data_IF_883284814610
#
_entry.id   IF_883284814610
#
_cell.length_a   1.000
_cell.length_b   1.000
_cell.length_c   1.000
_cell.angle_alpha   90.00
_cell.angle_beta   90.00
_cell.angle_gamma   90.00
#
_symmetry.space_group_name_H-M   'P 1'
#
loop_
_entity.id
_entity.type
_entity.pdbx_description
1 polymer ?
#
# COMPACT_ATOMS: atom_id res chain seq x y z
N UNK A 1 17.09 -33.27 2.04
CA UNK A 1 16.26 -31.67 2.65
C UNK A 1 16.78 -30.43 1.76
N UNK A 2 15.55 -29.95 1.50
CA UNK A 2 15.18 -28.54 0.96
C UNK A 2 16.14 -27.53 1.74
N UNK A 3 17.00 -26.54 1.02
CA UNK A 3 18.03 -26.01 1.03
C UNK A 3 17.08 -24.63 1.79
N UNK A 4 17.76 -24.20 2.55
CA UNK A 4 17.40 -22.58 2.47
C UNK A 4 17.04 -21.83 1.62
N UNK A 5 18.00 -21.65 0.92
CA UNK A 5 17.62 -20.75 -0.80
C UNK A 5 16.30 -21.62 -1.85
N UNK A 6 16.57 -22.85 -1.54
CA UNK A 6 15.00 -23.31 -1.79
C UNK A 6 14.01 -23.17 -1.41
N UNK A 7 13.73 -22.61 -0.25
CA UNK A 7 12.71 -22.45 0.71
C UNK A 7 12.67 -20.45 0.38
N UNK A 8 13.63 -19.97 0.35
CA UNK A 8 13.66 -18.75 -0.42
C UNK A 8 13.19 -18.05 -1.36
N UNK A 9 13.47 -18.91 -2.85
CA UNK A 9 12.84 -19.05 -3.87
C UNK A 9 11.22 -19.27 -4.03
N UNK A 10 10.95 -20.26 -2.95
CA UNK A 10 9.88 -20.73 -3.13
C UNK A 10 8.58 -19.56 -1.98
N UNK A 11 9.41 -19.01 -1.27
CA UNK A 11 8.28 -17.92 -0.58
C UNK A 11 8.46 -16.70 -1.48
N UNK A 12 9.99 -16.20 -2.37
CA UNK A 12 9.70 -15.15 -3.67
C UNK A 12 8.72 -15.39 -4.48
N UNK A 13 8.65 -16.26 -5.39
CA UNK A 13 8.38 -16.80 -6.12
C UNK A 13 6.22 -16.81 -6.12
N UNK A 14 6.16 -16.93 -4.99
CA UNK A 14 5.13 -17.30 -4.71
C UNK A 14 4.02 -15.93 -5.27
N UNK A 15 4.03 -14.98 -5.62
CA UNK A 15 4.03 -14.05 -5.28
C UNK A 15 3.77 -13.07 -7.02
N UNK A 16 5.21 -13.89 -7.79
CA UNK A 16 5.47 -12.78 -9.11
C UNK A 16 4.47 -14.22 -9.69
N UNK A 17 4.01 -12.93 -10.82
CA UNK A 17 3.26 -13.37 -11.89
C UNK A 17 3.92 -14.66 -12.80
N UNK A 18 2.87 -15.63 -13.27
CA UNK A 18 3.34 -16.40 -14.00
C UNK A 18 4.29 -17.00 -15.22
N UNK A 19 3.99 -16.32 -15.80
CA UNK A 19 4.81 -15.40 -17.13
C UNK A 19 6.08 -15.49 -16.97
N UNK A 20 6.79 -14.55 -15.63
CA UNK A 20 8.15 -14.62 -15.66
C UNK A 20 8.75 -14.99 -14.41
N UNK A 21 7.90 -15.99 -14.12
CA UNK A 21 8.22 -16.82 -12.64
C UNK A 21 9.57 -17.49 -13.19
N UNK A 22 9.82 -18.64 -14.21
CA UNK A 22 10.53 -19.24 -14.56
C UNK A 22 12.33 -18.84 -15.00
N UNK A 23 11.69 -17.36 -15.81
CA UNK A 23 12.65 -16.50 -15.82
C UNK A 23 13.45 -15.79 -14.51
N UNK A 24 12.65 -15.19 -13.44
CA UNK A 24 13.16 -14.97 -11.99
C UNK A 24 13.74 -15.83 -11.45
N UNK A 25 13.17 -17.02 -11.47
CA UNK A 25 13.38 -18.02 -10.41
C UNK A 25 14.84 -18.80 -10.96
N UNK A 26 15.34 -18.52 -12.54
CA UNK A 26 16.84 -18.96 -12.79
C UNK A 26 18.03 -17.88 -12.49
N UNK A 27 17.15 -16.75 -12.77
CA UNK A 27 18.09 -15.04 -12.31
C UNK A 27 18.41 -15.24 -10.93
N UNK A 28 17.37 -15.10 -10.15
CA UNK A 28 17.78 -15.01 -8.71
C UNK A 28 18.30 -16.42 -8.07
N UNK A 29 18.23 -17.49 -8.58
CA UNK A 29 19.18 -18.96 -8.11
C UNK A 29 20.01 -18.66 -8.30
N UNK A 30 20.86 -18.49 -9.96
CA UNK A 30 22.17 -17.65 -10.05
C UNK A 30 22.90 -16.84 -9.34
N UNK A 31 22.06 -15.60 -9.37
CA UNK A 31 22.36 -14.77 -8.24
C UNK A 31 23.05 -14.77 -6.96
N UNK A 32 22.09 -15.79 -6.16
CA UNK A 32 22.29 -16.09 -4.90
C UNK A 32 23.41 -17.41 -5.23
N UNK A 33 23.81 -18.20 -5.69
CA UNK A 33 24.26 -19.30 -5.74
C UNK A 33 26.29 -18.11 -6.08
N UNK A 34 26.21 -17.25 -6.79
CA UNK A 34 26.87 -16.32 -7.38
C UNK A 34 27.41 -15.89 -6.16
N UNK A 35 26.77 -14.63 -5.12
CA UNK A 35 26.93 -14.28 -3.96
C UNK A 35 27.44 -15.47 -2.89
N UNK A 36 27.09 -16.48 -2.73
CA UNK A 36 27.03 -17.42 -1.82
C UNK A 36 28.85 -17.65 -1.84
N UNK A 37 29.60 -18.19 -3.55
CA UNK A 37 30.60 -18.36 -3.87
C UNK A 37 31.56 -17.45 -3.56
N UNK A 38 31.11 -16.14 -3.58
CA UNK A 38 32.04 -14.60 -3.09
C UNK A 38 32.44 -14.88 -1.74
N UNK A 39 31.22 -15.12 -0.51
CA UNK A 39 31.56 -15.44 0.36
C UNK A 39 32.70 -16.55 1.11
N UNK A 40 32.01 -17.56 0.17
CA UNK A 40 33.24 -18.87 0.05
C UNK A 40 34.69 -18.74 0.04
N UNK A 41 34.91 -17.94 -1.06
CA UNK A 41 36.15 -17.17 -1.65
C UNK A 41 37.11 -16.48 -0.66
N UNK A 42 36.00 -15.84 0.38
CA UNK A 42 36.13 -14.89 1.48
C UNK A 42 36.54 -15.75 2.36
N UNK A 43 36.57 -17.03 2.96
CA UNK A 43 36.83 -18.19 3.71
C UNK A 43 35.90 -18.33 4.80
N UNK A 44 34.73 -18.20 4.10
CA UNK A 44 33.11 -18.58 4.44
C UNK A 44 33.17 -19.90 4.57
N UNK A 45 32.52 -20.54 5.77
CA UNK A 45 31.54 -21.53 5.82
C UNK A 45 30.64 -21.92 4.64
N UNK A 46 30.04 -22.85 4.26
CA UNK A 46 28.93 -23.09 3.14
C UNK A 46 27.60 -22.62 3.77
N UNK A 47 27.65 -22.73 5.33
CA UNK A 47 25.79 -22.20 5.76
C UNK A 47 25.77 -20.99 6.15
N UNK A 48 27.23 -20.85 6.66
CA UNK A 48 26.80 -19.27 7.40
C UNK A 48 27.14 -18.06 6.30
N UNK A 49 27.41 -18.45 5.06
CA UNK A 49 27.80 -17.86 3.68
C UNK A 49 26.32 -17.79 3.01
N UNK A 50 25.75 -19.03 3.07
CA UNK A 50 23.93 -18.87 2.31
C UNK A 50 22.94 -18.18 3.50
N UNK A 51 23.44 -18.30 4.82
CA UNK A 51 22.47 -17.43 5.88
C UNK A 51 22.42 -16.14 5.52
N UNK A 52 23.97 -15.52 5.43
CA UNK A 52 24.49 -14.17 4.95
C UNK A 52 23.91 -13.62 3.96
N UNK A 53 23.72 -14.24 3.00
CA UNK A 53 23.08 -14.05 1.22
C UNK A 53 22.11 -13.63 1.56
N UNK A 54 20.93 -14.70 2.56
CA UNK A 54 19.34 -14.65 2.37
C UNK A 54 19.11 -13.76 3.32
N UNK A 55 20.05 -13.21 4.37
CA UNK A 55 19.41 -12.28 5.15
C UNK A 55 20.03 -10.68 4.43
N UNK A 56 21.34 -10.54 3.64
CA UNK A 56 21.39 -9.36 2.78
C UNK A 56 20.22 -8.92 1.91
N UNK A 57 19.76 -9.93 1.44
CA UNK A 57 18.53 -10.06 0.22
C UNK A 57 17.51 -9.63 1.18
N UNK A 58 16.86 -10.01 2.02
CA UNK A 58 16.41 -9.39 3.27
C UNK A 58 14.79 -10.34 2.93
N UNK A 59 13.32 -9.73 2.95
CA UNK A 59 12.33 -10.23 3.20
C UNK A 59 11.89 -10.16 1.74
N UNK A 60 11.60 -11.53 1.40
CA UNK A 60 11.25 -12.57 0.24
C UNK A 60 10.21 -11.67 -0.40
N UNK A 61 9.45 -10.87 0.26
CA UNK A 61 7.96 -10.58 -0.13
C UNK A 61 8.47 -9.31 -0.43
N UNK A 62 9.38 -8.80 -0.15
CA UNK A 62 10.00 -7.17 -0.63
C UNK A 62 10.44 -7.15 -1.85
N UNK A 63 11.17 -8.48 -2.18
CA UNK A 63 12.17 -9.00 -3.11
C UNK A 63 10.93 -9.14 -4.26
N UNK A 64 9.77 -10.13 -3.78
CA UNK A 64 9.41 -10.66 -4.79
C UNK A 64 8.83 -9.12 -5.47
N UNK A 65 7.94 -8.22 -4.80
CA UNK A 65 7.10 -7.14 -4.99
C UNK A 65 8.27 -6.15 -6.22
N UNK A 66 9.31 -6.47 -6.26
CA UNK A 66 10.53 -5.72 -6.99
C UNK A 66 10.32 -6.28 -8.65
N UNK A 67 10.44 -7.68 -8.20
CA UNK A 67 10.41 -8.42 -9.64
C UNK A 67 8.98 -8.57 -10.38
N UNK A 68 7.81 -8.40 -9.64
CA UNK A 68 6.58 -8.32 -9.96
C UNK A 68 6.08 -6.67 -10.61
N UNK A 69 6.99 -5.74 -9.99
CA UNK A 69 6.59 -4.16 -10.13
C UNK A 69 5.39 -3.93 -9.85
N UNK A 70 4.85 -4.98 -8.50
CA UNK A 70 3.94 -4.46 -8.27
C UNK A 70 3.69 -3.74 -6.94
N UNK A 71 3.20 -2.29 -6.91
CA UNK A 71 2.84 -1.45 -6.00
C UNK A 71 2.28 -2.35 -4.92
N UNK A 72 3.14 -1.98 -3.61
CA UNK A 72 2.92 -2.37 -2.52
C UNK A 72 2.40 -1.34 -1.59
N UNK A 73 1.52 -0.23 -2.63
CA UNK A 73 1.31 1.17 -1.89
C UNK A 73 -0.07 0.80 -2.35
N UNK A 74 -1.00 1.72 -0.83
CA UNK A 74 -2.82 1.58 -1.58
C UNK A 74 -2.98 2.87 -2.51
N UNK A 75 -2.18 3.94 -2.07
CA UNK A 75 -2.21 5.23 -2.81
C UNK A 75 -0.25 5.42 -2.86
N UNK A 76 -0.48 5.43 -4.65
CA UNK A 76 1.33 5.63 -4.80
C UNK A 76 1.71 7.03 -4.86
N UNK A 77 3.23 7.53 -4.97
CA UNK A 77 3.59 8.78 -4.69
C UNK A 77 2.59 10.00 -5.98
N UNK A 78 2.56 9.41 -6.98
CA UNK A 78 1.60 10.11 -8.07
C UNK A 78 0.56 10.26 -7.73
N UNK A 79 -0.64 9.72 -6.76
CA UNK A 79 -1.77 10.64 -6.56
C UNK A 79 -1.97 10.79 -5.05
N UNK A 80 -0.62 10.65 -4.37
CA UNK A 80 -0.89 10.62 -2.96
C UNK A 80 -1.18 12.54 -2.62
N UNK A 81 -0.80 13.56 -3.04
CA UNK A 81 -0.88 14.32 -3.44
C UNK A 81 -2.08 14.84 -3.47
N UNK A 82 -2.86 14.85 -4.44
CA UNK A 82 -4.09 15.26 -4.94
C UNK A 82 -5.22 14.33 -3.68
N UNK A 83 -5.17 12.75 -3.76
CA UNK A 83 -5.96 12.57 -2.20
C UNK A 83 -5.91 13.50 -1.01
N UNK A 84 -4.43 13.66 -0.58
CA UNK A 84 -4.09 14.75 0.40
C UNK A 84 -5.26 15.98 0.36
N UNK A 85 -4.72 16.53 -0.44
CA UNK A 85 -5.60 17.95 -0.91
C UNK A 85 -7.06 18.24 -0.61
N UNK A 86 -7.40 16.99 -1.50
CA UNK A 86 -9.28 16.68 -1.37
C UNK A 86 -9.56 16.18 -0.25
N UNK A 87 -8.95 15.31 0.67
CA UNK A 87 -9.24 14.93 1.83
C UNK A 87 -9.38 16.09 2.78
N UNK A 88 -8.24 16.67 2.39
CA UNK A 88 -8.07 18.26 3.83
C UNK A 88 -9.06 18.86 3.38
N UNK A 89 -9.78 19.31 2.20
CA UNK A 89 -10.49 19.96 1.63
C UNK A 89 -11.87 19.79 2.11
N UNK A 90 -12.51 18.26 2.11
CA UNK A 90 -13.44 17.66 2.26
C UNK A 90 -13.77 17.83 3.70
N UNK A 91 -13.19 17.17 4.33
CA UNK A 91 -12.87 17.39 5.56
C UNK A 91 -12.86 18.65 6.20
N UNK A 92 -12.33 19.92 5.62
CA UNK A 92 -12.36 20.96 6.25
C UNK A 92 -13.85 21.91 6.76
N UNK A 93 -14.63 21.61 5.75
CA UNK A 93 -16.13 22.61 6.10
C UNK A 93 -17.43 21.48 5.33
N UNK A 94 -17.22 20.10 5.12
CA UNK A 94 -18.11 19.11 5.20
C UNK A 94 -18.78 18.57 5.98
N UNK A 95 -18.21 18.28 7.24
CA UNK A 95 -18.68 17.51 8.31
C UNK A 95 -19.33 18.55 9.02
N UNK A 96 -19.14 20.03 9.26
CA UNK A 96 -19.16 21.04 9.93
C UNK A 96 -21.06 21.24 9.12
N UNK A 97 -20.83 21.08 8.02
CA UNK A 97 -21.81 21.66 7.62
C UNK A 97 -23.51 20.14 7.20
N UNK A 98 -22.97 19.02 7.57
CA UNK A 98 -23.68 18.46 7.49
C UNK A 98 -24.52 18.33 9.07
N UNK A 99 -23.63 18.39 9.83
CA UNK A 99 -23.74 18.87 11.10
C UNK A 99 -24.56 19.87 11.19
N UNK A 100 -24.79 21.09 11.18
CA UNK A 100 -25.08 21.82 10.73
C UNK A 100 -26.81 21.67 10.31
N UNK A 101 -26.74 20.76 8.59
CA UNK A 101 -28.24 20.55 8.44
C UNK A 101 -28.89 19.79 8.97
N UNK A 102 -28.34 18.98 9.78
CA UNK A 102 -29.18 17.65 10.83
C UNK A 102 -29.94 18.49 11.89
N UNK A 103 -29.00 19.04 12.42
CA UNK A 103 -29.30 20.10 13.39
C UNK A 103 -30.38 20.93 13.48
N UNK A 104 -30.66 21.77 12.16
CA UNK A 104 -31.52 22.41 11.82
C UNK A 104 -32.87 21.82 11.93
N UNK A 105 -32.78 20.69 11.00
CA UNK A 105 -33.52 19.83 10.78
C UNK A 105 -34.46 19.05 11.72
N UNK A 106 -34.07 18.71 12.36
CA UNK A 106 -33.89 17.72 14.09
C UNK A 106 -34.36 19.00 15.05
N UNK A 107 -33.83 20.13 15.15
CA UNK A 107 -33.89 20.81 16.02
C UNK A 107 -35.75 21.29 16.01
N UNK A 108 -36.61 21.58 15.20
CA UNK A 108 -37.80 21.91 14.59
C UNK A 108 -38.71 21.18 15.60
N UNK A 109 -38.62 19.70 16.42
CA UNK A 109 -38.88 18.69 17.00
C UNK A 109 -39.34 19.18 18.30
N UNK A 110 -38.49 20.31 19.08
CA UNK A 110 -38.57 20.91 20.31
C UNK A 110 -37.51 20.41 21.15
N UNK A 111 -37.09 19.28 21.00
CA UNK A 111 -36.17 18.24 21.64
C UNK A 111 -34.42 18.91 21.21
N UNK A 112 -33.93 19.79 21.53
CA UNK A 112 -32.66 20.39 21.54
C UNK A 112 -31.44 19.42 21.88
N UNK A 113 -31.69 18.80 22.85
CA UNK A 113 -30.85 17.81 23.21
C UNK A 113 -30.38 16.47 22.24
N UNK A 114 -31.62 15.63 21.23
CA UNK A 114 -31.87 14.78 20.43
C UNK A 114 -30.96 15.22 19.25
N UNK A 115 -31.26 16.66 18.63
CA UNK A 115 -30.58 17.10 17.54
C UNK A 115 -29.46 17.61 17.52
N UNK A 116 -29.19 17.61 18.83
CA UNK A 116 -27.67 18.01 18.83
C UNK A 116 -26.79 16.27 18.91
N UNK A 117 -27.74 15.40 19.04
CA UNK A 117 -27.13 13.94 19.17
C UNK A 117 -26.94 13.70 17.87
N UNK A 118 -27.97 13.94 17.07
CA UNK A 118 -27.88 13.28 15.76
C UNK A 118 -27.22 14.18 14.78
N UNK A 119 -26.74 15.39 15.16
CA UNK A 119 -26.17 16.41 14.12
C UNK A 119 -24.57 15.96 14.31
N UNK A 120 -23.95 15.38 15.85
CA UNK A 120 -22.55 14.66 15.93
C UNK A 120 -22.63 13.64 15.45
N UNK A 121 -23.56 12.72 15.52
CA UNK A 121 -23.51 11.37 14.67
C UNK A 121 -23.40 11.13 13.27
N UNK A 122 -24.26 12.49 12.63
CA UNK A 122 -24.38 12.57 11.36
C UNK A 122 -22.85 13.15 10.61
N UNK A 123 -21.97 13.89 11.61
CA UNK A 123 -20.73 14.84 11.06
C UNK A 123 -19.85 13.71 11.21
N UNK A 124 -19.73 12.66 12.41
CA UNK A 124 -18.76 11.29 12.54
C UNK A 124 -19.30 10.61 11.24
N UNK A 125 -20.20 10.48 10.76
CA UNK A 125 -20.68 9.35 10.00
C UNK A 125 -20.08 9.88 8.23
N UNK A 126 -19.99 10.97 8.30
CA UNK A 126 -20.27 12.00 6.93
C UNK A 126 -18.37 11.84 6.88
N UNK A 127 -17.47 12.31 8.22
CA UNK A 127 -16.20 11.96 7.98
C UNK A 127 -15.78 10.88 7.28
N UNK A 128 -16.54 9.81 8.31
CA UNK A 128 -15.85 7.99 7.75
C UNK A 128 -16.50 8.23 6.28
N UNK A 129 -17.59 8.69 6.09
CA UNK A 129 -17.72 7.85 4.57
C UNK A 129 -16.75 9.00 3.59
N UNK A 130 -16.62 10.20 3.84
CA UNK A 130 -15.66 10.94 3.04
C UNK A 130 -14.40 9.86 3.11
N UNK A 131 -13.58 9.67 4.04
CA UNK A 131 -12.61 8.97 4.66
C UNK A 131 -12.27 7.76 3.71
N UNK A 132 -13.34 7.11 3.37
CA UNK A 132 -13.51 5.79 2.46
C UNK A 132 -13.57 5.57 1.58
N UNK A 133 -14.68 6.62 0.83
CA UNK A 133 -14.82 6.42 -0.72
C UNK A 133 -13.88 7.53 -1.40
N UNK A 134 -13.09 8.30 -0.85
CA UNK A 134 -12.20 9.53 -1.30
C UNK A 134 -10.61 8.23 -1.59
N UNK A 135 -10.91 7.40 -0.53
CA UNK A 135 -9.29 6.41 -0.51
C UNK A 135 -9.65 5.42 -1.29
N UNK A 136 -11.08 4.93 -1.02
CA UNK A 136 -11.35 4.16 -2.49
C UNK A 136 -10.97 4.38 -3.58
N UNK A 137 -11.51 5.41 -4.34
CA UNK A 137 -11.59 6.33 -6.15
C UNK A 137 -10.35 6.08 -5.84
N UNK A 138 -9.29 7.00 -5.21
CA UNK A 138 -7.62 6.92 -5.38
C UNK A 138 -7.12 5.85 -5.64
N UNK A 139 -7.55 4.05 -4.62
CA UNK A 139 -7.16 3.19 -4.61
C UNK A 139 -7.14 2.57 -6.34
N UNK A 140 -8.24 2.99 -6.96
CA UNK A 140 -8.90 2.30 -8.58
C UNK A 140 -7.80 2.78 -8.57
N UNK A 141 -7.58 4.39 -9.11
CA UNK A 141 -7.30 5.18 -10.05
C UNK A 141 -5.68 4.56 -10.08
N UNK A 142 -5.04 4.63 -9.32
CA UNK A 142 -3.90 3.72 -8.77
C UNK A 142 -3.82 2.27 -9.32
N UNK A 143 -4.45 1.14 -8.93
CA UNK A 143 -4.62 0.27 -9.57
C UNK A 143 -5.17 0.36 -10.91
N UNK A 144 -5.60 1.20 -11.84
CA UNK A 144 -5.70 1.41 -12.88
C UNK A 144 -5.19 1.87 -13.56
N UNK A 145 -3.90 2.95 -13.28
CA UNK A 145 -2.73 3.69 -14.01
C UNK A 145 -3.42 4.74 -14.89
N UNK A 146 -4.21 5.46 -14.18
CA UNK A 146 -4.82 6.55 -15.05
C UNK A 146 -4.25 7.29 -14.71
N UNK A 147 -4.42 8.30 -16.23
CA UNK A 147 -3.39 9.61 -16.17
C UNK A 147 -4.28 10.27 -15.40
N UNK A 148 -3.14 11.16 -14.94
CA UNK A 148 -3.53 12.57 -13.97
C UNK A 148 -3.15 13.72 -14.87
N UNK A 149 -3.99 14.34 -15.45
CA UNK A 149 -4.02 15.81 -16.31
C UNK A 149 -3.43 16.24 -15.09
N UNK A 150 -2.05 16.55 -14.47
CA UNK A 150 -2.22 17.53 -13.70
C UNK A 150 -1.32 18.85 -14.06
N UNK A 151 -1.03 20.19 -14.16
CA UNK A 151 -0.76 21.18 -14.78
C UNK A 151 0.89 20.93 -14.56
N UNK A 152 1.49 21.01 -15.73
CA UNK A 152 3.06 21.13 -15.48
C UNK A 152 3.30 22.53 -14.86
N UNK A 153 4.61 22.73 -14.32
CA UNK A 153 4.93 23.47 -13.93
C UNK A 153 5.37 24.70 -15.02
N UNK A 154 5.08 25.51 -15.47
CA UNK A 154 5.52 26.75 -16.42
C UNK A 154 6.64 27.85 -15.45
#
# INVERSE_FOLDING_TARGET
MTSLTDRYLAATLRTVPAARREEIATELRGSIEDMIDGRRADGRDTEAAEREVLTELGNPAKLAARYADRRLQLIGPTYYLAWERLMKLLLSFVPAVVALAVGLAEGTDGNAGDAIGKAVVAALQTTVNIGFWVTLVFAVLERTNAKLDLPEWT
#
